data_IF_001964650923
#
_entry.id   IF_001964650923
#
_cell.length_a   1.000
_cell.length_b   1.000
_cell.length_c   1.000
_cell.angle_alpha   90.00
_cell.angle_beta   90.00
_cell.angle_gamma   90.00
#
_symmetry.space_group_name_H-M   'P 1'
#
loop_
_entity.id
_entity.type
_entity.pdbx_description
1 polymer ?
#
# COMPACT_ATOMS: atom_id res chain seq x y z
N UNK A 1 -25.03 5.57 20.28
CA UNK A 1 -23.92 4.75 20.27
C UNK A 1 -22.68 5.51 20.60
N UNK A 2 -22.60 6.76 20.05
CA UNK A 2 -21.54 7.65 20.63
C UNK A 2 -21.25 7.42 22.09
N UNK A 3 -22.03 7.24 23.41
CA UNK A 3 -21.51 7.45 24.47
C UNK A 3 -21.16 5.86 24.94
N UNK A 4 -21.04 5.03 24.26
CA UNK A 4 -19.87 3.69 24.51
C UNK A 4 -18.84 4.09 24.63
N UNK A 5 -18.58 4.30 22.88
CA UNK A 5 -17.20 4.74 22.06
C UNK A 5 -16.38 6.05 23.14
N UNK A 6 -17.23 6.82 23.64
CA UNK A 6 -17.18 8.03 24.91
C UNK A 6 -16.41 7.47 26.03
N UNK A 7 -16.86 6.81 26.48
CA UNK A 7 -16.53 5.98 27.86
C UNK A 7 -15.49 5.16 28.08
N UNK A 8 -15.15 4.14 26.98
CA UNK A 8 -14.08 3.42 26.32
C UNK A 8 -13.11 4.24 25.98
N UNK A 9 -12.70 5.20 25.60
CA UNK A 9 -11.82 6.16 24.61
C UNK A 9 -11.45 7.22 26.34
N UNK A 10 -12.14 7.34 27.39
CA UNK A 10 -11.73 8.07 28.74
C UNK A 10 -11.08 6.88 29.79
N UNK A 11 -10.91 5.53 29.05
CA UNK A 11 -10.29 4.83 29.87
C UNK A 11 -9.14 3.99 29.32
N UNK A 12 -8.89 4.45 28.05
CA UNK A 12 -7.92 4.09 27.32
C UNK A 12 -6.01 4.32 27.80
N UNK A 13 -6.14 5.38 28.72
CA UNK A 13 -4.70 6.36 29.12
C UNK A 13 -4.48 5.48 30.71
N UNK A 14 -5.51 4.90 30.66
CA UNK A 14 -5.47 3.88 32.04
C UNK A 14 -4.79 2.60 31.68
N UNK A 15 -5.14 2.00 30.81
CA UNK A 15 -4.37 1.05 30.42
C UNK A 15 -3.04 0.66 30.42
N UNK A 16 -2.78 -0.28 31.60
CA UNK A 16 -1.56 -0.78 32.21
C UNK A 16 -1.04 -2.28 31.74
N UNK A 17 -2.07 -2.71 31.40
CA UNK A 17 -1.18 -4.10 31.09
C UNK A 17 -1.78 -4.27 30.00
N UNK A 18 -0.64 -5.18 28.95
CA UNK A 18 0.20 -5.40 27.88
C UNK A 18 -1.38 -6.35 27.19
N UNK A 19 -1.87 -6.93 27.93
CA UNK A 19 -3.02 -7.70 27.26
C UNK A 19 -4.22 -7.13 27.26
N UNK A 20 -3.98 -6.08 28.13
CA UNK A 20 -5.40 -5.50 27.88
C UNK A 20 -5.41 -4.52 26.62
N UNK A 21 -4.16 -3.87 26.40
CA UNK A 21 -3.50 -2.38 25.33
C UNK A 21 -3.52 -3.20 24.27
N UNK A 22 -3.01 -4.93 23.67
CA UNK A 22 -3.47 -5.85 22.66
C UNK A 22 -4.87 -5.86 22.37
N UNK A 23 -5.78 -5.96 23.18
CA UNK A 23 -7.17 -6.29 23.00
C UNK A 23 -7.51 -4.89 22.08
N UNK A 24 -7.67 -3.92 23.49
CA UNK A 24 -8.00 -2.86 22.73
C UNK A 24 -7.50 -2.12 21.50
N UNK A 25 -6.13 -2.31 21.02
CA UNK A 25 -5.43 -1.70 19.81
C UNK A 25 -6.32 -2.23 19.01
N UNK A 26 -6.43 -3.94 19.13
CA UNK A 26 -7.36 -4.54 18.27
C UNK A 26 -8.60 -4.14 18.03
N UNK A 27 -9.44 -3.71 19.41
CA UNK A 27 -10.71 -3.76 18.83
C UNK A 27 -11.41 -2.22 18.28
N UNK A 28 -10.21 -1.66 18.60
CA UNK A 28 -10.28 0.25 18.20
C UNK A 28 -10.02 -0.15 16.41
N UNK A 29 -9.11 -0.49 16.13
CA UNK A 29 -8.77 -0.92 14.65
C UNK A 29 -9.94 -1.29 14.38
N UNK A 30 -10.27 -2.52 14.49
CA UNK A 30 -11.41 -3.43 13.70
C UNK A 30 -12.92 -2.41 13.65
N UNK A 31 -12.98 -1.50 14.59
CA UNK A 31 -13.65 -0.66 14.54
C UNK A 31 -13.77 0.35 13.91
N UNK A 32 -12.61 1.20 13.51
CA UNK A 32 -12.04 2.12 12.53
C UNK A 32 -12.85 1.75 11.17
N UNK A 33 -12.30 -0.23 11.05
CA UNK A 33 -12.30 -0.53 9.58
C UNK A 33 -13.27 -0.85 9.25
N UNK A 34 -14.53 -1.18 10.15
CA UNK A 34 -15.85 -1.13 9.96
C UNK A 34 -16.79 -0.54 9.43
N UNK A 35 -16.33 1.06 10.13
CA UNK A 35 -16.70 1.76 10.05
C UNK A 35 -16.41 2.68 8.64
N UNK A 36 -15.45 2.36 8.30
CA UNK A 36 -14.95 2.95 6.72
C UNK A 36 -15.00 1.99 5.75
N UNK A 37 -15.17 0.90 6.04
CA UNK A 37 -15.70 -0.39 5.15
C UNK A 37 -17.55 0.02 4.62
N UNK A 38 -17.86 0.43 5.78
CA UNK A 38 -19.70 1.17 5.82
C UNK A 38 -19.47 2.27 5.20
N UNK A 39 -18.74 3.42 4.99
CA UNK A 39 -19.07 4.61 4.31
C UNK A 39 -18.91 4.55 2.98
N UNK A 40 -17.33 3.03 2.46
CA UNK A 40 -17.11 3.16 1.10
C UNK A 40 -18.56 1.85 0.42
N UNK A 41 -19.15 0.99 0.94
CA UNK A 41 -19.86 0.43 0.51
C UNK A 41 -21.47 1.28 0.52
N UNK A 42 -21.92 1.91 1.53
CA UNK A 42 -22.61 3.33 0.83
C UNK A 42 -22.07 4.16 -0.13
N UNK A 43 -21.10 4.59 -0.30
CA UNK A 43 -20.82 5.44 -1.38
C UNK A 43 -20.77 4.62 -3.27
N UNK A 44 -20.66 3.67 -2.93
CA UNK A 44 -20.45 2.17 -4.47
C UNK A 44 -22.00 2.62 -4.44
N UNK A 45 -22.97 1.87 -3.56
CA UNK A 45 -24.17 1.86 -3.86
C UNK A 45 -24.87 3.31 -4.25
N UNK A 46 -25.06 4.02 -3.71
CA UNK A 46 -24.81 5.53 -4.36
C UNK A 46 -24.60 5.86 -5.56
N UNK A 47 -23.83 5.93 -6.20
CA UNK A 47 -23.23 5.66 -7.15
C UNK A 47 -23.45 5.08 -8.39
N UNK A 48 -24.03 3.75 -7.75
CA UNK A 48 -24.89 2.88 -8.45
C UNK A 48 -26.21 3.48 -9.45
N UNK A 49 -26.93 3.90 -7.91
CA UNK A 49 -28.53 3.94 -8.38
C UNK A 49 -28.73 5.56 -8.76
N UNK A 50 -26.96 6.17 -8.77
CA UNK A 50 -27.50 8.03 -9.49
C UNK A 50 -27.15 7.34 -11.53
N UNK A 51 -26.56 6.65 -11.52
CA UNK A 51 -26.07 5.71 -13.17
C UNK A 51 -27.34 5.16 -13.57
N UNK A 52 -28.17 4.29 -12.92
CA UNK A 52 -29.30 3.71 -12.99
C UNK A 52 -30.04 4.80 -12.97
N UNK A 53 -30.28 5.81 -12.83
CA UNK A 53 -31.50 6.70 -12.93
C UNK A 53 -31.89 7.68 -13.67
N UNK A 54 -30.58 7.28 -14.34
CA UNK A 54 -30.60 8.41 -16.06
C UNK A 54 -31.28 7.90 -17.03
N UNK A 55 -32.03 6.46 -17.12
CA UNK A 55 -32.94 5.94 -18.12
C UNK A 55 -33.85 5.75 -17.62
N UNK A 56 -35.16 6.50 -17.65
CA UNK A 56 -36.57 6.23 -17.80
C UNK A 56 -37.62 7.11 -17.06
N UNK A 57 -38.12 7.36 -17.58
CA UNK A 57 -39.53 8.28 -17.55
C UNK A 57 -40.26 7.43 -16.89
N UNK A 58 -41.10 7.20 -15.75
CA UNK A 58 -42.08 6.94 -15.01
C UNK A 58 -42.23 7.11 -13.60
N UNK A 59 -43.80 7.91 -12.79
CA UNK A 59 -44.62 8.02 -12.72
C UNK A 59 -44.17 8.36 -10.54
N UNK A 60 -44.21 8.92 -10.22
CA UNK A 60 -43.98 8.79 -8.52
C UNK A 60 -45.61 7.71 -8.30
N UNK A 61 -44.84 7.10 -7.27
CA UNK A 61 -45.82 6.24 -6.30
C UNK A 61 -45.05 6.10 -5.12
N UNK A 62 -46.06 6.82 -4.14
CA UNK A 62 -45.70 7.08 -2.42
C UNK A 62 -45.87 5.62 -1.69
N UNK A 63 -44.79 5.02 -1.80
CA UNK A 63 -44.75 4.19 -0.91
C UNK A 63 -43.79 4.66 0.59
N UNK A 64 -43.95 5.21 1.42
CA UNK A 64 -42.91 4.87 2.68
C UNK A 64 -42.62 3.80 3.30
N UNK A 65 -41.78 3.56 2.87
CA UNK A 65 -40.82 3.03 3.65
C UNK A 65 -39.97 3.66 4.45
N UNK A 66 -40.07 3.47 5.60
CA UNK A 66 -39.47 3.77 6.71
C UNK A 66 -37.66 3.50 6.26
N UNK A 67 -37.08 4.36 5.40
CA UNK A 67 -35.65 4.43 5.59
C UNK A 67 -35.52 4.67 7.06
N UNK A 68 -34.53 3.74 7.99
CA UNK A 68 -34.34 3.79 9.42
C UNK A 68 -33.41 4.58 8.77
N UNK A 69 -32.90 5.79 9.34
CA UNK A 69 -31.90 6.84 9.11
C UNK A 69 -30.97 6.68 9.10
N UNK A 70 -29.99 6.00 8.37
CA UNK A 70 -28.97 6.10 8.24
C UNK A 70 -28.00 7.10 7.92
N UNK A 71 -27.36 7.65 8.38
CA UNK A 71 -26.93 9.32 8.30
C UNK A 71 -26.30 8.90 7.16
N UNK A 72 -26.34 9.82 6.12
CA UNK A 72 -25.30 9.91 5.08
C UNK A 72 -23.84 9.67 5.57
N UNK A 73 -22.92 8.96 4.44
CA UNK A 73 -21.42 8.34 4.85
C UNK A 73 -21.41 9.23 5.51
N UNK A 74 -20.61 10.65 4.73
CA UNK A 74 -19.85 11.45 5.49
C UNK A 74 -20.33 12.16 6.73
N UNK A 75 -21.31 11.97 6.88
CA UNK A 75 -21.72 12.08 8.24
C UNK A 75 -21.21 11.22 9.50
N UNK A 76 -21.80 9.94 9.32
CA UNK A 76 -20.98 9.06 10.21
C UNK A 76 -19.58 8.89 10.63
N UNK A 77 -18.48 9.08 9.06
CA UNK A 77 -17.77 9.40 9.58
C UNK A 77 -17.32 10.74 10.42
N UNK A 78 -17.73 11.89 10.50
CA UNK A 78 -17.80 12.75 11.09
C UNK A 78 -18.15 12.93 12.23
N UNK A 79 -18.77 12.09 12.99
CA UNK A 79 -19.37 11.67 13.89
C UNK A 79 -18.52 10.72 15.41
N UNK A 80 -17.62 10.00 14.44
CA UNK A 80 -16.22 9.60 15.12
C UNK A 80 -15.05 10.46 15.03
N UNK A 81 -14.98 11.23 14.26
CA UNK A 81 -13.61 11.85 14.36
C UNK A 81 -12.99 12.27 15.84
N UNK A 82 -13.62 13.02 16.49
CA UNK A 82 -13.70 13.60 17.48
C UNK A 82 -13.32 12.25 18.72
N UNK A 83 -13.84 10.77 18.68
CA UNK A 83 -13.39 9.89 19.23
C UNK A 83 -11.53 9.42 18.72
N UNK A 84 -11.80 9.14 17.91
CA UNK A 84 -10.62 9.15 17.17
C UNK A 84 -9.36 9.90 17.86
N UNK A 85 -9.52 10.95 17.63
CA UNK A 85 -8.97 12.16 17.62
C UNK A 85 -8.15 11.76 19.63
N UNK A 86 -9.39 11.62 20.12
CA UNK A 86 -8.97 11.58 21.69
C UNK A 86 -8.27 9.96 22.05
N UNK A 87 -8.66 9.03 21.15
CA UNK A 87 -7.84 7.35 21.40
C UNK A 87 -6.62 7.32 20.67
N UNK A 88 -6.15 8.29 19.80
CA UNK A 88 -4.93 8.39 18.94
C UNK A 88 -3.68 8.49 20.35
N UNK A 89 -3.76 9.43 21.26
CA UNK A 89 -2.14 9.84 21.93
C UNK A 89 -1.89 8.18 22.74
N UNK A 90 -3.27 7.73 23.69
CA UNK A 90 -3.51 6.56 24.26
C UNK A 90 -2.55 5.51 23.39
N UNK A 91 -3.19 5.13 22.20
CA UNK A 91 -2.94 4.18 21.46
C UNK A 91 -1.20 4.42 20.75
N UNK A 92 -1.26 5.64 20.49
CA UNK A 92 0.60 5.79 20.23
C UNK A 92 1.64 5.90 21.07
N UNK A 93 1.08 5.76 22.67
CA UNK A 93 1.67 5.44 23.70
C UNK A 93 2.24 4.44 23.69
N UNK A 94 1.09 3.05 23.62
CA UNK A 94 1.28 1.92 23.36
C UNK A 94 2.89 1.30 21.95
N UNK A 95 3.01 2.18 21.03
CA UNK A 95 3.76 1.51 20.21
C UNK A 95 5.23 1.71 21.07
N UNK A 96 5.65 2.04 22.31
CA UNK A 96 6.49 2.26 23.36
C UNK A 96 6.44 1.16 24.21
N UNK A 97 5.12 0.16 24.07
CA UNK A 97 4.93 -1.06 25.28
C UNK A 97 6.04 -2.30 25.17
N UNK A 98 6.02 -2.69 26.59
CA UNK A 98 7.04 -3.44 26.79
C UNK A 98 6.69 -5.15 25.56
N UNK A 99 5.71 -5.21 26.01
CA UNK A 99 5.23 -6.72 24.73
C UNK A 99 5.48 -5.97 22.75
N UNK A 100 6.18 -7.02 22.39
CA UNK A 100 6.21 -6.76 21.05
C UNK A 100 5.08 -6.66 20.03
N UNK A 101 3.99 -7.91 20.76
CA UNK A 101 2.83 -7.93 19.95
C UNK A 101 2.26 -6.69 20.12
N UNK A 102 1.91 -6.26 21.25
CA UNK A 102 1.26 -4.51 21.59
C UNK A 102 1.87 -3.87 20.86
N UNK A 103 2.91 -3.65 20.66
CA UNK A 103 3.67 -2.80 19.81
C UNK A 103 3.12 -2.58 18.22
N UNK A 104 3.03 -4.25 17.75
CA UNK A 104 2.90 -4.46 16.34
C UNK A 104 1.04 -4.24 15.87
N UNK A 105 0.30 -4.69 17.07
CA UNK A 105 -0.96 -4.41 16.85
C UNK A 105 -1.58 -2.64 16.99
N UNK A 106 -0.79 -1.94 17.87
CA UNK A 106 -0.70 -0.66 18.29
C UNK A 106 -0.20 0.19 17.23
N UNK A 107 0.48 -0.42 16.56
CA UNK A 107 0.87 0.64 14.63
C UNK A 107 0.10 -0.06 13.52
N UNK A 108 -0.54 -0.77 13.74
CA UNK A 108 -1.69 -1.22 12.65
C UNK A 108 -3.00 -0.46 13.23
N UNK A 109 -3.03 0.05 14.18
CA UNK A 109 -4.39 0.59 15.04
C UNK A 109 -3.79 1.93 14.63
N UNK A 110 -2.98 2.75 14.18
CA UNK A 110 -2.38 3.77 14.57
C UNK A 110 -2.47 4.21 13.36
N UNK A 111 -1.89 3.31 12.37
CA UNK A 111 -2.13 3.48 10.88
C UNK A 111 -3.63 3.77 10.48
N UNK A 112 -4.68 2.75 11.32
CA UNK A 112 -6.04 3.38 10.71
C UNK A 112 -6.65 4.14 11.06
N UNK A 113 -5.95 4.33 12.49
CA UNK A 113 -6.70 6.40 13.19
C UNK A 113 -6.25 6.99 12.28
N UNK A 114 -4.97 7.11 11.63
CA UNK A 114 -4.37 8.17 10.57
C UNK A 114 -5.94 8.37 9.57
N UNK A 115 -6.51 7.62 9.28
CA UNK A 115 -7.64 7.62 7.97
C UNK A 115 -8.82 8.57 8.68
N UNK A 116 -9.04 8.18 9.88
CA UNK A 116 -10.10 9.01 10.95
C UNK A 116 -9.47 9.89 11.64
N UNK A 117 -8.07 11.14 11.64
CA UNK A 117 -7.90 11.82 12.71
C UNK A 117 -8.20 13.19 11.15
N UNK A 118 -7.88 13.93 11.56
CA UNK A 118 -7.68 15.71 11.05
C UNK A 118 -6.53 14.76 10.14
N UNK A 119 -6.25 15.98 8.63
CA UNK A 119 -5.18 15.42 7.79
C UNK A 119 -4.32 16.64 8.33
N UNK A 120 -4.63 17.96 9.27
CA UNK A 120 -3.59 18.65 10.04
C UNK A 120 -2.63 17.55 11.22
N UNK A 121 -3.44 16.74 12.09
CA UNK A 121 -2.72 16.46 13.02
C UNK A 121 -1.84 15.29 12.18
N UNK A 122 -2.25 14.34 11.25
CA UNK A 122 -1.24 13.98 10.45
C UNK A 122 -0.01 14.42 9.97
N UNK A 123 -0.19 15.59 9.66
CA UNK A 123 0.76 16.31 9.28
C UNK A 123 1.86 16.50 10.32
N UNK A 124 1.62 16.99 11.76
CA UNK A 124 2.10 17.21 12.45
C UNK A 124 2.92 16.19 13.32
N UNK A 125 1.99 15.45 13.20
CA UNK A 125 2.23 13.93 14.06
C UNK A 125 3.94 13.04 12.84
N UNK A 126 3.77 13.70 11.52
CA UNK A 126 4.33 12.24 10.33
C UNK A 126 5.57 12.16 11.16
N UNK A 127 6.72 13.48 11.71
CA UNK A 127 7.88 13.58 11.32
C UNK A 127 7.95 12.55 12.95
N UNK A 128 7.43 12.38 13.85
CA UNK A 128 7.34 11.65 15.35
C UNK A 128 6.88 10.12 14.66
N UNK A 129 6.00 10.11 13.58
CA UNK A 129 5.20 8.71 13.69
C UNK A 129 5.95 7.61 12.46
N UNK A 130 6.81 8.30 11.49
CA UNK A 130 7.48 7.94 10.71
C UNK A 130 8.77 7.06 11.31
N UNK A 131 9.76 7.79 11.56
CA UNK A 131 10.73 7.03 12.74
C UNK A 131 10.44 6.23 13.14
N UNK A 132 9.30 5.54 14.09
CA UNK A 132 8.83 5.21 14.80
C UNK A 132 8.16 3.30 14.31
N UNK A 133 7.38 4.14 13.70
CA UNK A 133 6.92 2.85 12.48
C UNK A 133 7.89 2.11 11.50
N UNK A 134 8.90 3.10 10.81
CA UNK A 134 9.80 2.25 10.13
C UNK A 134 11.52 1.06 11.24
N UNK A 135 11.33 2.15 12.52
CA UNK A 135 12.15 1.15 13.55
C UNK A 135 11.31 0.18 14.03
N UNK A 136 9.52 0.35 13.88
CA UNK A 136 9.16 -1.09 14.57
C UNK A 136 9.14 -2.33 13.04
N UNK A 137 8.69 -1.87 12.14
CA UNK A 137 9.12 -2.62 11.04
C UNK A 137 10.38 -3.36 10.94
N UNK A 138 11.55 -2.43 11.72
CA UNK A 138 12.96 -3.38 11.14
C UNK A 138 12.66 -4.09 12.33
N UNK A 139 12.17 -4.03 13.77
CA UNK A 139 12.44 -5.07 14.65
C UNK A 139 11.34 -6.46 15.08
N UNK A 140 10.72 -5.99 14.78
CA UNK A 140 9.61 -6.74 14.73
C UNK A 140 9.64 -8.37 13.64
N UNK A 141 9.75 -9.31 14.05
CA UNK A 141 9.68 -10.39 12.83
C UNK A 141 8.60 -10.85 12.80
N UNK A 142 7.78 -11.66 13.71
CA UNK A 142 6.78 -12.50 13.68
C UNK A 142 5.42 -11.88 12.93
N UNK A 143 5.53 -10.69 13.73
CA UNK A 143 3.96 -9.58 13.49
C UNK A 143 4.33 -8.63 12.56
N UNK A 144 5.39 -8.46 11.82
CA UNK A 144 5.81 -7.54 10.75
C UNK A 144 4.91 -6.99 9.89
N UNK A 145 3.98 -7.65 9.67
CA UNK A 145 2.66 -7.91 8.80
C UNK A 145 1.87 -6.43 9.04
N UNK A 146 1.80 -6.69 10.33
CA UNK A 146 0.39 -5.60 11.25
C UNK A 146 1.35 -3.90 11.10
N UNK A 147 2.71 -3.89 10.99
CA UNK A 147 3.04 -2.78 11.18
C UNK A 147 3.35 -2.55 9.69
N UNK A 148 3.70 -3.11 8.97
CA UNK A 148 3.15 -2.96 7.04
C UNK A 148 1.91 -2.74 6.60
N UNK A 149 0.98 -2.92 7.29
CA UNK A 149 -0.14 -2.76 6.88
C UNK A 149 -0.52 -1.34 7.72
N UNK A 150 -0.23 -0.93 8.75
CA UNK A 150 -0.36 0.27 9.46
C UNK A 150 0.19 1.13 8.47
N UNK A 151 1.51 1.35 8.37
CA UNK A 151 2.16 2.33 7.59
C UNK A 151 1.58 2.24 6.06
N UNK A 152 1.12 1.77 5.84
CA UNK A 152 0.29 1.37 4.35
C UNK A 152 -0.76 2.58 4.75
N UNK A 153 -1.70 2.07 5.86
CA UNK A 153 -2.72 3.50 6.32
C UNK A 153 -2.52 4.86 6.15
N UNK A 154 -1.68 4.92 6.97
CA UNK A 154 -1.13 5.84 6.90
C UNK A 154 -0.21 6.50 5.28
N UNK A 155 0.21 5.69 4.78
CA UNK A 155 0.59 6.16 3.61
C UNK A 155 -0.87 6.42 2.04
N UNK A 156 -1.88 5.89 3.14
CA UNK A 156 -3.07 5.91 2.38
C UNK A 156 -4.11 7.36 2.83
N UNK A 157 -3.69 7.64 4.03
CA UNK A 157 -4.06 8.91 4.53
C UNK A 157 -3.10 10.26 4.28
N UNK A 158 -1.92 9.99 4.42
CA UNK A 158 -0.90 10.89 3.51
C UNK A 158 -0.91 11.66 2.34
N UNK A 159 -1.22 10.28 1.26
CA UNK A 159 -1.14 10.48 0.15
C UNK A 159 -2.26 10.89 -1.08
N UNK A 160 -4.02 11.19 0.35
CA UNK A 160 -4.80 11.69 -0.20
C UNK A 160 -5.05 13.10 -0.13
N UNK A 161 -4.01 13.83 0.83
CA UNK A 161 -3.62 15.24 0.56
C UNK A 161 -2.22 15.48 0.27
N UNK A 162 -2.80 16.26 -0.79
CA UNK A 162 -1.42 16.28 -1.93
C UNK A 162 -0.49 17.78 -0.91
N UNK A 163 -1.27 18.49 -0.25
CA UNK A 163 0.21 19.32 0.59
C UNK A 163 0.58 18.61 1.26
N UNK A 164 0.02 17.80 1.75
CA UNK A 164 0.63 16.65 2.86
C UNK A 164 2.59 16.45 2.91
N UNK A 165 3.59 16.61 3.45
CA UNK A 165 4.81 16.54 2.97
C UNK A 165 5.67 15.32 3.19
N UNK A 166 4.85 14.68 2.93
CA UNK A 166 5.35 13.02 2.84
C UNK A 166 6.64 12.94 1.87
N UNK A 167 6.59 14.14 0.96
CA UNK A 167 7.91 13.78 -0.07
C UNK A 167 9.51 13.62 0.52
N UNK A 168 9.88 14.67 1.55
CA UNK A 168 10.77 14.11 2.54
C UNK A 168 11.33 12.95 3.17
N UNK A 169 10.13 12.29 3.34
CA UNK A 169 10.02 10.71 3.99
C UNK A 169 9.88 9.27 2.57
N UNK A 170 9.60 9.71 1.69
CA UNK A 170 9.72 8.67 0.98
C UNK A 170 10.53 7.69 0.44
N UNK A 171 11.56 8.39 0.45
CA UNK A 171 12.57 7.14 0.02
C UNK A 171 13.05 6.51 1.41
N UNK A 172 12.81 7.01 2.29
CA UNK A 172 13.34 5.87 4.19
C UNK A 172 11.98 5.13 3.75
N UNK A 173 10.68 5.35 3.46
CA UNK A 173 10.02 4.42 3.27
C UNK A 173 10.23 3.03 2.59
N UNK A 174 10.28 3.31 1.24
CA UNK A 174 10.84 2.84 -0.18
C UNK A 174 12.44 2.00 0.54
N UNK A 175 12.87 2.32 1.23
CA UNK A 175 13.95 1.43 1.71
C UNK A 175 14.18 0.56 2.44
N UNK A 176 12.94 1.29 3.45
CA UNK A 176 12.45 0.49 4.66
C UNK A 176 11.67 -1.14 3.99
N UNK A 177 10.53 -0.94 3.12
CA UNK A 177 9.67 -1.49 2.47
C UNK A 177 10.26 -2.60 1.50
N UNK A 178 11.42 -2.09 0.55
CA UNK A 178 12.26 -2.69 -0.51
C UNK A 178 12.43 -4.22 -0.18
N UNK A 179 13.31 -4.03 0.92
CA UNK A 179 13.40 -5.72 1.64
C UNK A 179 12.80 -7.07 1.53
N UNK A 180 10.88 -6.68 1.61
CA UNK A 180 10.26 -7.45 1.57
C UNK A 180 9.69 -8.18 0.47
N UNK A 181 10.04 -7.47 -0.75
CA UNK A 181 9.60 -7.92 -2.14
C UNK A 181 10.65 -8.39 -2.92
N UNK A 182 11.99 -8.54 -2.29
CA UNK A 182 12.97 -9.96 -2.86
C UNK A 182 12.44 -11.26 -2.84
N UNK A 183 11.83 -11.68 -1.90
CA UNK A 183 11.31 -12.83 -1.81
C UNK A 183 10.47 -13.31 -3.05
N UNK A 184 11.58 -14.21 -3.95
CA UNK A 184 10.61 -14.92 -5.13
C UNK A 184 11.05 -16.15 -4.35
N UNK A 185 10.46 -16.45 -3.27
CA UNK A 185 10.68 -17.81 -3.03
C UNK A 185 10.48 -18.80 -4.62
N UNK A 186 11.41 -19.56 -4.81
CA UNK A 186 10.65 -20.62 -5.40
C UNK A 186 9.66 -21.38 -4.79
N UNK A 187 8.38 -20.72 -5.70
CA UNK A 187 6.74 -21.39 -5.01
C UNK A 187 6.87 -23.00 -3.97
N UNK A 188 7.96 -23.41 -3.76
CA UNK A 188 7.82 -24.99 -3.14
C UNK A 188 8.22 -24.51 -1.40
N UNK A 189 8.52 -23.25 -0.75
CA UNK A 189 8.21 -23.43 0.06
C UNK A 189 8.57 -21.41 1.00
N UNK A 190 7.50 -20.83 0.41
CA UNK A 190 7.18 -19.59 1.08
C UNK A 190 6.26 -20.06 2.77
N UNK A 191 7.30 -19.08 3.42
CA UNK A 191 6.06 -19.12 5.07
C UNK A 191 5.08 -18.43 4.52
N UNK A 192 4.09 -18.91 5.23
CA UNK A 192 2.45 -17.49 5.25
C UNK A 192 2.91 -16.67 5.84
N UNK A 193 3.49 -16.56 6.44
CA UNK A 193 4.31 -15.04 7.35
C UNK A 193 5.14 -14.20 6.23
N UNK A 194 6.02 -14.47 5.33
CA UNK A 194 6.63 -14.23 4.47
C UNK A 194 6.11 -13.50 3.27
N UNK A 195 4.72 -14.44 2.71
CA UNK A 195 3.97 -14.12 1.91
C UNK A 195 3.24 -12.25 2.09
N UNK A 196 2.20 -12.81 3.47
CA UNK A 196 1.63 -11.26 4.09
C UNK A 196 2.46 -10.30 3.69
N UNK A 197 3.78 -10.33 4.39
CA UNK A 197 4.45 -9.23 4.07
C UNK A 197 4.61 -8.52 3.15
N UNK A 198 4.90 -9.41 2.39
CA UNK A 198 5.15 -9.06 0.79
C UNK A 198 4.25 -8.61 -0.02
N UNK A 199 2.71 -9.51 0.16
CA UNK A 199 1.78 -8.80 -0.46
C UNK A 199 1.29 -7.33 0.56
N UNK A 200 1.63 -6.79 1.65
CA UNK A 200 1.48 -5.72 2.20
C UNK A 200 2.59 -4.85 1.52
N UNK A 201 3.63 -4.81 1.30
CA UNK A 201 4.58 -4.43 0.86
C UNK A 201 4.37 -3.50 -0.68
N UNK A 202 3.83 -4.85 -1.21
CA UNK A 202 3.02 -4.06 -2.65
C UNK A 202 1.66 -3.24 -2.48
N UNK A 203 1.26 -3.67 -1.79
CA UNK A 203 0.35 -2.56 -1.08
C UNK A 203 0.41 -1.08 -1.22
N UNK A 204 1.62 -1.08 -0.19
CA UNK A 204 2.48 0.11 0.27
C UNK A 204 3.25 1.06 -0.87
N UNK A 205 3.33 0.45 -1.70
CA UNK A 205 4.12 0.55 -2.94
C UNK A 205 3.25 0.94 -4.31
N UNK A 206 1.77 0.81 -4.02
CA UNK A 206 0.85 0.99 -4.64
C UNK A 206 0.24 2.34 -4.52
N UNK A 207 -0.39 2.35 -3.22
CA UNK A 207 -0.55 3.33 -1.86
C UNK A 207 -0.15 4.44 -3.15
N UNK A 208 1.35 4.40 -2.31
CA UNK A 208 2.70 5.79 -2.44
C UNK A 208 2.65 5.94 -4.03
N UNK A 209 2.32 5.31 -4.83
CA UNK A 209 2.30 5.07 -6.66
C UNK A 209 1.13 6.41 -6.79
N UNK A 210 0.16 6.36 -6.08
CA UNK A 210 -0.83 7.05 -6.38
C UNK A 210 -0.96 8.75 -6.37
N UNK A 211 0.03 9.13 -5.72
CA UNK A 211 0.46 10.18 -6.09
C UNK A 211 2.23 10.74 -6.13
N UNK A 212 3.28 9.36 -6.19
CA UNK A 212 4.48 9.68 -6.23
C UNK A 212 5.04 8.65 -7.49
N UNK A 213 3.78 8.21 -8.30
CA UNK A 213 4.35 7.25 -9.77
C UNK A 213 5.82 7.63 -10.60
N UNK A 214 6.38 8.59 -10.33
CA UNK A 214 7.27 9.30 -11.29
C UNK A 214 8.58 8.64 -10.22
N UNK A 215 8.73 9.24 -8.83
CA UNK A 215 9.53 9.32 -8.40
C UNK A 215 10.09 7.55 -7.98
N UNK A 216 8.77 6.99 -7.53
CA UNK A 216 8.58 5.27 -7.21
C UNK A 216 9.68 4.40 -8.50
N UNK A 217 9.13 4.92 -10.10
CA UNK A 217 9.65 4.31 -11.05
C UNK A 217 11.78 4.57 -11.39
N UNK A 218 11.54 5.59 -11.18
CA UNK A 218 13.21 6.38 -10.84
C UNK A 218 13.27 5.72 -9.85
N UNK A 219 13.08 5.38 -8.68
CA UNK A 219 13.98 4.74 -7.57
C UNK A 219 13.87 3.16 -8.01
N UNK A 220 12.84 2.79 -9.13
CA UNK A 220 12.83 1.08 -9.30
C UNK A 220 13.79 0.59 -10.56
N UNK A 221 13.94 1.65 -11.40
CA UNK A 221 14.78 1.79 -12.12
C UNK A 221 16.25 1.88 -12.03
N UNK A 222 17.06 2.40 -10.61
CA UNK A 222 18.05 2.71 -10.20
C UNK A 222 18.27 1.24 -9.12
N UNK A 223 17.33 0.81 -8.41
CA UNK A 223 17.13 -0.65 -7.93
C UNK A 223 18.07 -1.48 -8.80
N UNK A 224 17.08 -1.63 -10.09
CA UNK A 224 17.89 -2.72 -10.77
C UNK A 224 19.06 -2.47 -11.91
N UNK A 225 19.85 -2.08 -11.53
CA UNK A 225 20.99 -1.41 -12.18
C UNK A 225 21.98 -1.55 -11.13
N UNK A 226 21.36 -2.59 -9.82
CA UNK A 226 22.67 -2.64 -8.24
C UNK A 226 22.97 -3.88 -8.80
N UNK A 227 24.37 -4.08 -8.56
CA UNK A 227 25.28 -5.38 -8.74
C UNK A 227 24.64 -6.17 -8.19
N UNK A 228 23.52 -6.12 -6.96
CA UNK A 228 22.82 -7.45 -6.16
C UNK A 228 21.50 -8.30 -7.36
N UNK A 229 21.46 -8.91 -7.30
CA UNK A 229 20.22 -9.97 -8.12
C UNK A 229 19.13 -10.05 -7.30
N UNK A 230 19.33 -9.90 -5.74
CA UNK A 230 18.17 -9.99 -5.18
C UNK A 230 17.59 -8.43 -5.28
N UNK A 231 18.55 -7.23 -5.22
CA UNK A 231 17.29 -5.84 -5.58
C UNK A 231 16.65 -5.42 -6.71
N UNK A 232 17.87 -6.35 -8.02
CA UNK A 232 17.14 -5.88 -9.35
C UNK A 232 15.35 -6.99 -9.71
N UNK A 233 15.64 -8.39 -8.79
CA UNK A 233 14.77 -8.86 -9.36
C UNK A 233 13.06 -8.22 -7.90
N UNK A 234 13.64 -7.82 -6.75
CA UNK A 234 12.56 -7.23 -6.50
C UNK A 234 12.21 -5.97 -6.83
N UNK A 235 13.14 -4.68 -7.50
CA UNK A 235 12.42 -3.78 -8.23
C UNK A 235 11.58 -4.58 -9.58
N UNK A 236 11.83 -5.94 -9.75
CA UNK A 236 11.30 -6.14 -11.64
C UNK A 236 9.84 -6.18 -10.96
N UNK A 237 9.95 -7.17 -10.08
CA UNK A 237 8.60 -7.74 -9.22
C UNK A 237 7.88 -6.02 -8.98
N UNK A 238 8.34 -5.42 -8.29
CA UNK A 238 7.76 -4.23 -7.78
C UNK A 238 7.32 -3.58 -9.55
N UNK A 239 7.88 -3.06 -10.28
CA UNK A 239 7.55 -2.21 -11.30
C UNK A 239 6.37 -3.23 -12.01
N UNK A 240 6.58 -4.82 -12.18
CA UNK A 240 5.45 -5.41 -12.59
C UNK A 240 4.03 -5.56 -11.87
N UNK A 241 4.07 -5.20 -10.59
CA UNK A 241 3.09 -5.16 -9.61
C UNK A 241 2.18 -3.87 -9.81
N UNK A 242 2.83 -2.82 -10.05
CA UNK A 242 2.85 -1.43 -10.41
C UNK A 242 1.81 -1.25 -11.44
N UNK A 243 2.57 -2.12 -12.58
CA UNK A 243 2.29 -2.33 -14.20
C UNK A 243 0.57 -3.03 -14.08
N UNK A 244 0.29 -3.86 -13.39
CA UNK A 244 -0.87 -4.25 -13.38
C UNK A 244 -2.07 -3.92 -12.34
N UNK A 245 -1.55 -3.52 -11.17
CA UNK A 245 -2.29 -3.03 -10.32
C UNK A 245 -2.60 -0.64 -10.01
N UNK A 246 -2.06 -0.30 -10.56
CA UNK A 246 -1.61 1.05 -10.41
C UNK A 246 -1.96 1.64 -11.42
N UNK A 247 -1.91 1.05 -12.78
CA UNK A 247 -2.21 1.57 -14.35
C UNK A 247 -2.40 3.25 -14.80
N UNK A 248 -3.52 3.77 -13.96
CA UNK A 248 -4.11 4.92 -13.88
C UNK A 248 -2.94 5.70 -13.74
N UNK A 249 -1.94 5.25 -12.62
CA UNK A 249 -1.27 6.52 -12.22
C UNK A 249 0.74 6.39 -12.80
N UNK A 250 0.36 5.03 -13.36
CA UNK A 250 1.95 4.90 -14.18
C UNK A 250 1.72 4.92 -15.94
N UNK A 251 0.26 4.99 -16.67
CA UNK A 251 0.41 5.25 -17.77
C UNK A 251 1.39 6.43 -18.27
N UNK A 252 1.05 7.56 -17.92
CA UNK A 252 2.01 8.94 -18.34
C UNK A 252 3.57 8.42 -18.06
N UNK A 253 3.66 7.67 -17.37
CA UNK A 253 5.19 7.16 -17.31
C UNK A 253 5.54 6.09 -18.24
N UNK A 254 5.05 6.04 -19.23
CA UNK A 254 5.53 5.08 -20.18
C UNK A 254 7.07 5.63 -20.87
N UNK A 255 7.31 6.38 -21.41
CA UNK A 255 8.26 7.09 -21.94
C UNK A 255 9.74 7.02 -20.76
N UNK A 256 8.96 7.19 -19.80
CA UNK A 256 10.15 6.90 -18.71
C UNK A 256 10.61 5.86 -18.37
N UNK A 257 9.73 4.74 -17.95
CA UNK A 257 9.65 3.13 -18.22
C UNK A 257 10.61 3.11 -19.23
N UNK A 258 10.41 3.14 -20.53
CA UNK A 258 10.63 2.53 -21.70
C UNK A 258 12.51 2.76 -21.89
N UNK A 259 12.44 3.93 -21.88
CA UNK A 259 13.91 4.53 -21.53
C UNK A 259 14.88 4.23 -20.73
N UNK A 260 14.41 4.38 -19.47
CA UNK A 260 15.15 3.68 -17.65
C UNK A 260 15.58 2.34 -17.58
N UNK A 261 14.52 1.19 -19.05
CA UNK A 261 15.06 0.40 -18.86
C UNK A 261 15.88 -0.15 -19.96
N UNK A 262 16.35 0.55 -20.62
CA UNK A 262 17.07 0.55 -21.99
C UNK A 262 18.59 -0.03 -21.60
N UNK A 263 19.54 0.52 -19.87
CA UNK A 263 20.61 -0.68 -19.73
C UNK A 263 19.79 -2.19 -19.73
N UNK A 264 19.01 -2.25 -18.91
CA UNK A 264 18.45 -3.55 -18.45
C UNK A 264 18.53 -4.47 -19.68
N UNK A 265 17.53 -4.02 -20.49
CA UNK A 265 17.44 -4.41 -21.84
C UNK A 265 18.36 -4.44 -22.54
N UNK A 266 19.92 -4.31 -22.73
CA UNK A 266 21.09 -4.10 -23.41
C UNK A 266 21.91 -5.37 -22.78
N UNK A 267 22.13 -5.12 -21.47
CA UNK A 267 22.96 -5.79 -20.47
C UNK A 267 22.50 -7.53 -20.70
N UNK A 268 20.99 -7.56 -20.44
CA UNK A 268 20.64 -9.07 -20.99
C UNK A 268 20.58 -9.94 -22.15
N UNK A 269 20.93 -8.83 -23.51
CA UNK A 269 20.88 -9.32 -25.06
C UNK A 269 22.65 -9.35 -25.47
N UNK A 270 23.57 -8.66 -24.31
CA UNK A 270 24.92 -9.16 -24.03
C UNK A 270 25.08 -10.12 -23.05
N UNK A 271 24.43 -11.17 -22.92
CA UNK A 271 24.73 -11.93 -21.66
C UNK A 271 25.09 -11.61 -20.22
N UNK A 272 25.14 -10.70 -20.13
CA UNK A 272 25.52 -10.08 -18.62
C UNK A 272 24.55 -10.39 -17.44
N UNK A 273 23.35 -10.57 -17.53
CA UNK A 273 22.27 -10.71 -16.68
C UNK A 273 22.10 -12.25 -16.38
N UNK A 274 22.43 -12.67 -15.01
CA UNK A 274 22.11 -13.58 -14.39
C UNK A 274 20.68 -14.84 -15.62
N UNK A 275 20.30 -16.34 -15.15
CA UNK A 275 19.03 -16.74 -15.85
C UNK A 275 18.18 -15.99 -15.25
N UNK A 276 18.42 -15.92 -13.83
CA UNK A 276 17.02 -15.49 -12.91
C UNK A 276 16.48 -13.90 -13.06
N UNK A 277 17.47 -13.41 -13.02
CA UNK A 277 16.98 -12.03 -13.53
C UNK A 277 16.08 -11.67 -14.95
N UNK A 278 16.75 -12.67 -15.78
CA UNK A 278 16.73 -12.60 -17.62
C UNK A 278 14.62 -12.67 -17.38
N UNK A 279 14.58 -14.44 -16.48
CA UNK A 279 13.47 -14.66 -16.75
C UNK A 279 12.30 -13.75 -15.99
N UNK A 280 12.84 -13.06 -15.46
CA UNK A 280 12.05 -11.54 -14.45
C UNK A 280 12.16 -11.16 -15.16
N UNK A 281 13.15 -10.41 -16.30
CA UNK A 281 13.09 -9.41 -17.03
C UNK A 281 11.94 -9.56 -18.04
N UNK A 282 12.06 -11.09 -18.63
CA UNK A 282 11.10 -11.41 -19.50
C UNK A 282 9.84 -11.39 -18.96
N UNK A 283 9.71 -11.47 -18.11
CA UNK A 283 8.32 -11.60 -17.26
C UNK A 283 7.74 -10.11 -17.36
N UNK A 284 8.42 -8.73 -16.88
CA UNK A 284 8.33 -7.94 -17.06
C UNK A 284 8.34 -7.23 -18.64
N UNK A 285 8.41 -7.76 -19.48
CA UNK A 285 8.52 -7.52 -20.67
C UNK A 285 6.95 -7.80 -21.25
N UNK A 286 6.69 -9.03 -20.47
CA UNK A 286 5.46 -9.37 -21.36
C UNK A 286 4.53 -8.62 -20.81
N UNK A 287 4.09 -8.53 -19.36
CA UNK A 287 3.63 -7.01 -18.84
C UNK A 287 3.68 -5.47 -19.20
N UNK A 288 4.96 -4.90 -19.68
CA UNK A 288 5.14 -4.18 -20.35
C UNK A 288 4.22 -4.26 -21.93
N UNK A 289 3.69 -5.31 -22.30
CA UNK A 289 3.46 -5.23 -23.46
C UNK A 289 2.08 -5.47 -23.88
N UNK A 290 1.59 -6.04 -23.02
CA UNK A 290 0.31 -5.88 -22.31
C UNK A 290 -0.42 -5.00 -21.75
N UNK A 291 0.07 -3.81 -21.54
CA UNK A 291 0.15 -2.68 -21.10
C UNK A 291 0.38 -1.40 -22.32
N UNK A 292 0.69 -1.84 -23.57
CA UNK A 292 0.81 -0.70 -24.38
C UNK A 292 1.92 -0.05 -24.55
N UNK A 293 2.86 -0.60 -23.20
CA UNK A 293 4.23 -0.08 -22.74
C UNK A 293 5.06 0.19 -24.16
N UNK A 294 4.89 -0.91 -25.45
CA UNK A 294 5.63 -0.98 -26.56
C UNK A 294 5.83 -0.13 -27.39
N UNK A 295 4.53 1.09 -27.19
CA UNK A 295 3.93 2.05 -28.57
C UNK A 295 4.99 3.13 -28.55
N UNK A 296 5.64 3.10 -27.51
CA UNK A 296 6.33 4.53 -27.04
C UNK A 296 7.73 4.70 -27.61
N UNK A 297 8.32 5.33 -28.07
CA UNK A 297 9.83 5.05 -28.45
C UNK A 297 11.02 4.65 -27.47
N UNK A 298 11.54 3.49 -27.94
CA UNK A 298 12.66 2.69 -27.68
C UNK A 298 11.49 1.10 -27.29
N UNK A 299 10.59 1.04 -27.44
CA UNK A 299 9.66 0.12 -27.30
C UNK A 299 9.80 -1.22 -28.05
N UNK A 300 11.08 -1.02 -29.51
CA UNK A 300 11.61 -2.11 -30.26
C UNK A 300 12.07 -2.79 -29.22
N UNK A 301 13.22 -2.43 -28.45
CA UNK A 301 13.66 -2.97 -27.32
C UNK A 301 13.26 -3.87 -26.21
N UNK A 302 12.02 -3.80 -26.21
CA UNK A 302 11.32 -5.05 -25.49
C UNK A 302 11.27 -6.01 -26.22
N UNK A 303 10.81 -5.99 -27.25
CA UNK A 303 10.60 -7.13 -28.31
C UNK A 303 11.88 -7.73 -28.71
N UNK A 304 12.96 -7.09 -28.88
CA UNK A 304 14.22 -7.76 -29.35
C UNK A 304 14.45 -8.68 -27.89
N UNK A 305 14.58 -7.73 -26.74
CA UNK A 305 14.70 -8.62 -25.68
C UNK A 305 14.33 -10.12 -25.81
N UNK A 306 12.81 -10.05 -25.91
CA UNK A 306 12.23 -11.19 -25.69
C UNK A 306 12.50 -11.87 -26.27
N UNK A 307 12.43 -11.49 -28.03
CA UNK A 307 13.09 -13.05 -29.54
C UNK A 307 14.51 -12.95 -28.80
N UNK A 308 15.61 -12.42 -28.54
CA UNK A 308 16.65 -12.97 -27.59
C UNK A 308 17.16 -14.11 -27.14
N UNK A 309 15.99 -13.88 -25.78
CA UNK A 309 15.86 -14.16 -24.26
C UNK A 309 15.01 -15.52 -24.34
N UNK A 310 14.21 -16.21 -25.17
CA UNK A 310 13.27 -16.93 -25.87
C UNK A 310 13.62 -18.23 -25.88
N UNK A 311 14.78 -18.11 -26.98
CA UNK A 311 15.60 -19.45 -27.64
C UNK A 311 16.67 -20.06 -26.13
N UNK A 312 16.13 -21.39 -26.13
CA UNK A 312 16.90 -22.00 -24.78
C UNK A 312 18.56 -22.06 -25.70
N UNK A 313 19.72 -21.26 -25.42
CA UNK A 313 20.67 -21.50 -25.71
C UNK A 313 21.05 -23.04 -25.59
N UNK A 314 21.08 -23.52 -25.94
CA UNK A 314 21.45 -25.34 -26.39
C UNK A 314 23.30 -25.15 -26.07
N UNK A 315 23.45 -25.09 -25.02
CA UNK A 315 25.58 -25.22 -24.71
C UNK A 315 25.47 -24.65 -23.33
N UNK A 316 25.13 -25.09 -22.17
CA UNK A 316 25.87 -24.74 -20.94
C UNK A 316 25.79 -25.59 -20.47
N UNK A 317 26.29 -26.92 -20.55
CA UNK A 317 26.19 -28.44 -19.50
C UNK A 317 27.56 -28.26 -18.64
#
# INVERSE_FOLDING_TARGET
>A
MTDILSRVISVLPHIKTDIYRYAWAHALRSFCESVREYISASTVTKTECDVNGCNGDYVKNERTTRSQTCGEPKIVQKNYVDQMELAYEPVFSWLSAKDVKVRAEAANCIGELCLMISPKRLVDEMRRLIPILLNLHRKINTDQHLVTQGLCRFLESACADENCPLDAYLEDILNALFPLVYSVAEQTVASNISMRNQSEAFRCFHVAATRFADKIVYYLLHKMQNVQDSSKLGAINVLRHLLNSAGPYVEDKRSLVILGLKPMLLAGSEGLLTIRVKKAMCQLCVALADHEYIDVEGGNNVIIFLVKNLIVQEGET
#
